data_IF_984391179088
#
_entry.id   IF_984391179088
#
_cell.length_a   1.000
_cell.length_b   1.000
_cell.length_c   1.000
_cell.angle_alpha   90.00
_cell.angle_beta   90.00
_cell.angle_gamma   90.00
#
_symmetry.space_group_name_H-M   'P 1'
#
loop_
_entity.id
_entity.type
_entity.pdbx_description
1 polymer ?
#
# COMPACT_ATOMS: atom_id res chain seq x y z
N UNK A 1 -4.36 3.00 17.18
CA UNK A 1 -4.60 1.93 16.38
C UNK A 1 -4.47 1.83 15.04
N UNK A 2 -2.79 0.66 14.96
CA UNK A 2 -2.83 0.13 14.10
C UNK A 2 -2.95 0.46 12.75
N UNK A 3 -2.04 0.33 11.80
CA UNK A 3 -2.94 0.31 10.56
C UNK A 3 -3.16 -1.32 9.80
N UNK A 4 -4.00 -1.42 9.09
CA UNK A 4 -4.36 -2.50 8.40
C UNK A 4 -3.68 -3.15 7.30
N UNK A 5 -3.24 -4.52 6.49
CA UNK A 5 -2.91 -4.26 5.21
C UNK A 5 -3.27 -3.83 4.33
N UNK A 6 -4.84 -3.85 4.55
CA UNK A 6 -5.50 -3.00 3.13
C UNK A 6 -5.07 -1.78 2.73
N UNK A 7 -4.90 -0.38 4.16
CA UNK A 7 -4.71 0.44 4.04
C UNK A 7 -3.67 0.38 3.41
N UNK A 8 -2.99 0.28 3.93
CA UNK A 8 -0.95 0.04 4.13
C UNK A 8 -0.82 -0.37 2.09
N UNK A 9 -1.60 -1.33 1.73
CA UNK A 9 -1.69 -1.53 0.52
C UNK A 9 -2.30 -0.23 -0.67
N UNK A 10 -3.36 0.00 -0.39
CA UNK A 10 -4.45 0.91 -0.84
C UNK A 10 -3.03 1.82 -0.85
N UNK A 11 -2.26 2.24 0.03
CA UNK A 11 -1.67 3.46 -0.42
C UNK A 11 -0.61 3.73 -0.61
N UNK A 12 -0.04 2.35 -0.80
CA UNK A 12 1.10 2.23 -1.79
C UNK A 12 0.85 2.23 -3.20
N UNK A 13 -0.23 1.79 -3.53
CA UNK A 13 -0.83 1.84 -4.24
C UNK A 13 -0.88 3.29 -5.27
N UNK A 14 -1.65 3.93 -4.61
CA UNK A 14 -1.59 5.30 -5.12
C UNK A 14 -0.21 5.85 -4.99
N UNK A 15 0.63 5.73 -4.26
CA UNK A 15 1.99 6.29 -3.82
C UNK A 15 2.80 6.12 -5.71
N UNK A 16 2.67 4.61 -5.91
CA UNK A 16 3.91 4.18 -6.98
C UNK A 16 3.33 4.43 -8.22
N UNK A 17 1.56 4.60 -8.08
CA UNK A 17 0.82 5.26 -9.36
C UNK A 17 1.29 6.20 -9.77
N UNK A 18 1.20 7.20 -8.35
CA UNK A 18 1.52 8.98 -8.48
C UNK A 18 2.71 9.15 -9.34
N UNK A 19 3.85 8.31 -8.66
CA UNK A 19 5.69 8.36 -8.71
C UNK A 19 5.61 7.87 -10.50
N UNK A 20 4.54 6.81 -10.59
CA UNK A 20 5.14 6.67 -12.05
C UNK A 20 4.16 7.44 -13.39
N UNK A 21 3.18 8.25 -12.63
CA UNK A 21 2.73 9.20 -13.20
C UNK A 21 3.48 10.66 -13.78
N UNK A 22 4.20 10.46 -12.71
CA UNK A 22 5.25 11.92 -13.10
C UNK A 22 6.56 11.62 -13.58
N UNK A 23 6.56 10.53 -13.57
CA UNK A 23 7.82 9.45 -14.11
C UNK A 23 7.97 8.85 -15.63
N UNK A 24 6.85 9.30 -16.53
CA UNK A 24 6.68 8.65 -17.77
C UNK A 24 7.92 8.13 -18.44
N UNK A 25 8.93 8.60 -18.47
CA UNK A 25 10.14 8.34 -18.87
C UNK A 25 10.98 8.24 -17.88
N UNK A 26 11.14 8.16 -16.46
CA UNK A 26 12.08 8.34 -15.45
C UNK A 26 12.52 7.39 -14.70
N UNK A 27 12.86 6.94 -13.51
CA UNK A 27 12.66 5.89 -12.73
C UNK A 27 11.30 5.36 -12.84
N UNK A 28 10.92 3.75 -12.94
CA UNK A 28 9.87 2.93 -12.40
C UNK A 28 9.92 2.48 -11.03
N UNK A 29 9.09 2.64 -10.36
CA UNK A 29 8.19 2.12 -9.10
C UNK A 29 7.42 0.69 -9.19
N UNK A 30 7.41 -0.13 -8.30
CA UNK A 30 6.07 -1.13 -7.79
C UNK A 30 6.19 -1.70 -6.36
N UNK A 31 5.51 -2.15 -6.11
CA UNK A 31 5.36 -2.66 -4.64
C UNK A 31 4.93 -3.74 -4.95
N UNK A 32 5.40 -4.87 -3.89
CA UNK A 32 5.06 -6.01 -3.48
C UNK A 32 3.85 -5.94 -2.00
N UNK A 33 2.48 -6.20 -2.18
CA UNK A 33 1.75 -6.18 -1.32
C UNK A 33 2.07 -6.83 -0.01
N UNK A 34 1.46 -6.59 0.69
CA UNK A 34 2.17 -6.59 2.56
C UNK A 34 2.04 -7.99 3.02
N UNK A 35 0.72 -8.95 2.26
CA UNK A 35 0.98 -10.57 2.70
C UNK A 35 1.57 -11.16 1.81
N UNK A 36 2.07 -10.98 0.10
CA UNK A 36 3.45 -11.30 -0.18
C UNK A 36 4.77 -11.50 0.09
N UNK A 37 4.62 -10.14 0.62
CA UNK A 37 6.09 -9.54 1.12
C UNK A 37 6.09 -10.17 2.69
N UNK A 38 5.22 -10.15 3.36
CA UNK A 38 5.64 -10.97 4.36
C UNK A 38 5.79 -12.91 4.09
N UNK A 39 5.21 -13.51 3.45
CA UNK A 39 5.17 -14.32 2.74
C UNK A 39 7.16 -14.22 2.31
N UNK A 40 7.37 -13.86 1.42
CA UNK A 40 9.15 -13.72 0.84
C UNK A 40 9.58 -13.70 2.56
N UNK A 41 9.20 -12.69 3.16
CA UNK A 41 9.72 -11.95 4.47
C UNK A 41 10.40 -13.55 5.46
N UNK A 42 8.79 -14.80 5.24
CA UNK A 42 9.09 -15.78 6.19
C UNK A 42 9.59 -16.89 4.94
N UNK A 43 10.48 -16.87 4.27
CA UNK A 43 10.86 -17.82 3.22
C UNK A 43 9.99 -18.60 2.79
N UNK A 44 8.74 -18.19 2.22
CA UNK A 44 7.37 -18.80 1.54
C UNK A 44 8.16 -18.13 0.05
N UNK A 45 7.55 -19.39 -0.56
CA UNK A 45 7.62 -19.31 -2.15
C UNK A 45 6.20 -18.27 -2.83
N UNK A 46 7.26 -17.38 -3.47
CA UNK A 46 6.73 -16.36 -4.12
C UNK A 46 6.32 -16.70 -5.12
N UNK A 47 4.71 -16.48 -5.39
CA UNK A 47 3.96 -16.77 -6.86
C UNK A 47 4.34 -15.58 -7.81
N UNK A 48 4.57 -14.36 -7.47
CA UNK A 48 4.50 -13.19 -8.02
C UNK A 48 5.13 -13.48 -9.54
N UNK A 49 4.21 -12.92 -10.53
CA UNK A 49 4.66 -12.77 -12.22
C UNK A 49 5.19 -11.53 -12.21
N UNK A 50 6.57 -11.00 -11.83
CA UNK A 50 7.28 -10.22 -11.54
C UNK A 50 8.62 -10.36 -12.40
N UNK A 51 9.08 -9.26 -13.34
CA UNK A 51 10.49 -9.04 -13.54
C UNK A 51 10.76 -8.07 -12.77
N UNK A 52 11.85 -7.88 -12.09
CA UNK A 52 12.23 -7.09 -10.95
C UNK A 52 13.32 -6.02 -12.01
N UNK A 53 13.89 -6.26 -13.12
CA UNK A 53 14.69 -5.27 -13.91
C UNK A 53 13.53 -4.67 -14.48
N UNK A 54 12.46 -4.68 -14.84
CA UNK A 54 11.67 -3.60 -15.30
C UNK A 54 11.87 -2.21 -14.59
N UNK A 55 11.58 -2.09 -13.09
CA UNK A 55 11.84 -1.29 -12.16
C UNK A 55 13.10 -0.98 -11.33
N UNK A 56 12.99 0.50 -11.30
CA UNK A 56 14.58 0.90 -10.47
C UNK A 56 14.15 0.69 -9.16
N UNK A 57 12.87 0.55 -8.24
CA UNK A 57 12.48 0.72 -6.90
C UNK A 57 11.36 -0.22 -6.97
N UNK A 58 11.41 -1.42 -6.18
CA UNK A 58 10.64 -2.45 -5.30
C UNK A 58 10.48 -2.08 -4.14
N UNK A 59 8.77 -1.55 -3.45
CA UNK A 59 8.85 -1.24 -2.23
C UNK A 59 8.13 -2.64 -1.59
N UNK A 60 7.96 -3.31 -0.07
CA UNK A 60 7.36 -4.19 -0.10
C UNK A 60 7.61 -4.01 1.66
N UNK A 61 6.67 -3.57 2.16
CA UNK A 61 6.10 -3.51 3.59
C UNK A 61 6.33 -4.94 4.03
N UNK A 62 6.64 -5.79 5.39
CA UNK A 62 6.29 -6.85 6.08
C UNK A 62 5.94 -6.65 7.27
N UNK A 63 5.01 -7.19 7.32
CA UNK A 63 4.36 -7.33 8.73
C UNK A 63 5.03 -9.17 9.62
N UNK A 64 5.78 -8.40 10.89
CA UNK A 64 5.90 -9.81 11.39
C UNK A 64 5.77 -9.78 12.91
N UNK A 65 4.78 -9.98 13.41
CA UNK A 65 4.37 -10.11 14.51
C UNK A 65 3.50 -8.99 15.19
N UNK A 66 3.08 -8.32 14.38
CA UNK A 66 1.98 -6.59 14.46
C UNK A 66 3.29 -5.80 14.31
N UNK A 67 4.64 -5.78 14.04
CA UNK A 67 5.35 -4.93 13.70
C UNK A 67 5.97 -4.48 11.99
N UNK A 68 5.63 -3.40 11.74
CA UNK A 68 5.09 -3.08 9.99
C UNK A 68 6.89 -2.68 9.87
N UNK A 69 7.45 -3.09 8.88
CA UNK A 69 8.82 -2.64 8.68
C UNK A 69 8.88 -2.55 6.83
N UNK A 70 9.61 -1.76 6.38
CA UNK A 70 9.85 -1.56 4.99
C UNK A 70 11.15 -1.84 4.38
N UNK A 71 10.87 -2.94 3.06
CA UNK A 71 12.29 -3.30 2.41
C UNK A 71 12.59 -2.51 0.88
N UNK A 72 13.42 -2.15 0.99
CA UNK A 72 13.38 -1.51 -0.71
C UNK A 72 13.88 -2.57 -1.54
N UNK A 73 14.25 -2.71 -2.95
CA UNK A 73 15.12 -3.59 -3.46
C UNK A 73 15.55 -2.54 -4.95
N UNK A 74 16.21 -2.50 -5.29
CA UNK A 74 16.97 -1.48 -6.58
C UNK A 74 17.96 -2.71 -7.31
N UNK A 75 16.84 -3.34 -8.13
CA UNK A 75 17.25 -4.35 -8.51
C UNK A 75 18.81 -4.00 -9.83
N UNK A 76 18.08 -3.23 -10.75
CA UNK A 76 19.65 -2.90 -11.40
C UNK A 76 20.89 -2.63 -10.84
N UNK A 77 20.79 -1.93 -9.44
CA UNK A 77 21.65 -1.57 -8.58
C UNK A 77 22.33 -2.91 -7.63
N UNK A 78 22.04 -3.70 -7.49
CA UNK A 78 22.26 -4.62 -7.22
C UNK A 78 22.63 -4.69 -5.62
N UNK A 79 21.48 -4.10 -4.74
CA UNK A 79 21.18 -3.08 -3.59
C UNK A 79 19.98 -3.12 -2.88
N UNK A 80 19.71 -3.37 -1.55
CA UNK A 80 18.43 -2.92 -1.19
C UNK A 80 18.61 -2.17 0.45
N UNK A 81 17.37 -1.99 0.89
CA UNK A 81 17.77 -0.93 1.90
C UNK A 81 16.00 -2.14 3.08
N UNK A 82 16.50 -2.06 4.24
CA UNK A 82 15.96 -2.27 5.10
C UNK A 82 15.38 -0.64 6.11
N UNK A 83 14.05 -0.74 6.26
CA UNK A 83 14.00 0.52 7.30
C UNK A 83 12.74 -0.27 8.34
N UNK A 84 13.13 -0.24 9.97
CA UNK A 84 12.91 -0.66 10.80
C UNK A 84 12.56 0.90 11.91
N UNK A 85 10.98 1.41 11.86
CA UNK A 85 10.37 2.43 12.84
C UNK A 85 10.98 2.64 14.15
N UNK A 86 11.44 1.05 14.74
CA UNK A 86 11.94 0.77 15.77
C UNK A 86 13.80 1.03 15.71
N UNK A 87 14.27 0.79 14.91
CA UNK A 87 15.56 1.07 14.74
C UNK A 87 16.11 -0.51 14.33
N UNK A 88 17.11 -0.69 13.43
CA UNK A 88 17.67 -1.50 12.93
C UNK A 88 18.56 -2.75 13.89
N UNK A 89 18.10 -4.02 13.80
CA UNK A 89 19.46 -5.12 13.97
C UNK A 89 20.14 -5.16 12.90
N UNK A 90 21.34 -5.81 13.64
CA UNK A 90 22.48 -6.53 12.57
C UNK A 90 21.78 -7.86 11.93
N UNK A 91 21.54 -8.87 12.48
CA UNK A 91 20.32 -9.33 11.88
C UNK A 91 18.76 -9.48 11.17
N UNK A 92 18.34 -8.11 11.97
CA UNK A 92 17.34 -7.88 10.64
C UNK A 92 17.67 -7.19 9.43
N UNK A 93 18.70 -6.35 9.19
CA UNK A 93 19.40 -6.44 8.19
C UNK A 93 19.87 -7.23 7.28
N UNK A 94 20.69 -8.17 7.84
CA UNK A 94 21.09 -9.27 7.30
C UNK A 94 19.76 -10.43 6.59
N UNK A 95 18.98 -10.27 7.56
CA UNK A 95 17.94 -11.52 7.07
C UNK A 95 17.33 -10.67 5.85
N UNK A 96 16.91 -9.45 5.75
CA UNK A 96 16.68 -8.75 4.75
C UNK A 96 17.40 -8.71 3.65
N UNK A 97 18.75 -9.04 3.24
CA UNK A 97 20.05 -9.03 2.11
C UNK A 97 19.46 -10.13 2.11
N UNK A 98 19.14 -11.58 2.79
CA UNK A 98 19.26 -13.16 2.57
C UNK A 98 17.95 -13.31 1.71
N UNK A 99 16.81 -12.54 2.19
CA UNK A 99 15.34 -12.58 1.54
C UNK A 99 15.72 -12.24 0.49
N UNK A 100 15.36 -10.61 0.32
CA UNK A 100 15.75 -10.30 -1.11
C UNK A 100 16.96 -10.94 -2.22
N UNK A 101 18.02 -11.19 -1.81
CA UNK A 101 18.72 -12.11 -2.57
C UNK A 101 18.26 -13.86 -3.08
N UNK A 102 17.63 -14.15 -2.32
CA UNK A 102 16.59 -15.58 -2.53
C UNK A 102 15.18 -15.13 -3.70
N UNK A 103 14.55 -13.90 -3.57
CA UNK A 103 13.62 -13.58 -4.22
C UNK A 103 14.16 -13.13 -5.76
N UNK A 104 15.18 -12.18 -5.63
CA UNK A 104 15.72 -11.52 -7.00
C UNK A 104 16.31 -12.48 -7.55
N UNK A 105 16.75 -13.49 -7.30
CA UNK A 105 17.55 -14.96 -7.95
C UNK A 105 16.23 -15.77 -8.36
N UNK A 106 15.11 -15.84 -7.90
CA UNK A 106 14.22 -16.85 -8.29
C UNK A 106 13.33 -16.62 -9.16
N UNK A 107 13.53 -15.08 -9.84
CA UNK A 107 13.05 -14.21 -10.51
C UNK A 107 14.49 -14.14 -11.87
N UNK A 108 15.18 -14.91 -11.40
CA UNK A 108 16.19 -14.89 -13.00
C UNK A 108 17.32 -13.39 -12.59
N UNK A 109 17.52 -13.04 -11.67
CA UNK A 109 18.23 -11.58 -11.15
C UNK A 109 19.35 -12.49 -11.13
N UNK A 110 20.61 -11.62 -11.95
CA UNK A 110 22.07 -12.03 -11.73
C UNK A 110 22.41 -10.61 -10.51
N UNK A 111 22.08 -11.20 -9.06
CA UNK A 111 22.83 -10.51 -8.07
C UNK A 111 23.70 -10.99 -6.93
N UNK A 112 25.01 -11.58 -7.75
CA UNK A 112 25.88 -11.56 -6.89
C UNK A 112 26.57 -10.61 -6.17
N UNK A 113 26.65 -10.70 -4.69
CA UNK A 113 27.25 -9.64 -3.85
C UNK A 113 26.03 -8.63 -3.63
N UNK A 114 24.96 -9.02 -3.45
CA UNK A 114 23.52 -7.64 -3.24
C UNK A 114 24.04 -7.37 -1.84
N UNK A 115 23.82 -5.95 -1.72
CA UNK A 115 24.45 -5.06 -0.35
C UNK A 115 22.70 -4.77 0.06
N UNK A 116 22.71 -4.89 2.01
CA UNK A 116 21.90 -4.06 2.15
C UNK A 116 22.53 -3.15 3.36
N UNK A 117 21.57 -1.81 3.34
CA UNK A 117 21.89 -0.91 4.12
C UNK A 117 20.66 -0.28 4.56
N UNK A 118 20.76 0.08 5.86
CA UNK A 118 19.54 1.37 6.79
C UNK A 118 20.15 3.18 6.33
N UNK A 119 19.09 3.80 5.77
CA UNK A 119 19.24 4.92 5.18
C UNK A 119 19.19 5.43 6.79
N UNK A 120 19.71 6.73 7.38
CA UNK A 120 19.11 7.20 8.06
C UNK A 120 17.90 7.56 8.45
N UNK A 121 16.72 7.62 9.47
CA UNK A 121 15.40 7.85 9.30
C UNK A 121 14.96 8.30 10.58
N UNK A 122 14.10 8.71 10.80
CA UNK A 122 13.45 8.64 12.28
C UNK A 122 12.76 7.67 13.02
N UNK A 123 12.90 7.17 14.16
CA UNK A 123 12.29 6.27 15.13
C UNK A 123 10.86 6.75 15.58
N UNK A 124 10.12 5.69 15.58
CA UNK A 124 8.87 5.97 16.30
C UNK A 124 8.76 6.30 17.88
N UNK A 125 8.14 7.09 18.19
CA UNK A 125 8.04 6.99 19.75
C UNK A 125 6.73 6.55 20.11
N UNK A 126 5.99 5.54 19.82
CA UNK A 126 4.95 4.57 19.99
C UNK A 126 5.00 3.57 19.56
N UNK A 127 4.09 2.48 20.13
CA UNK A 127 4.06 1.31 19.52
C UNK A 127 3.38 0.76 18.40
N UNK A 128 2.26 2.15 18.02
CA UNK A 128 1.48 1.77 17.62
C UNK A 128 1.32 2.26 16.09
N UNK A 129 2.59 3.10 15.78
CA UNK A 129 2.64 3.89 14.56
C UNK A 129 3.58 3.47 14.17
N UNK A 130 3.72 2.26 13.92
CA UNK A 130 4.65 1.45 13.05
C UNK A 130 4.41 1.68 11.59
N UNK A 131 3.45 1.26 10.87
CA UNK A 131 2.81 1.37 9.37
C UNK A 131 2.69 2.83 9.44
N UNK A 132 2.27 3.71 9.95
CA UNK A 132 2.27 4.69 9.75
C UNK A 132 4.27 5.38 9.12
N UNK A 133 4.86 5.49 9.75
CA UNK A 133 6.46 5.05 9.34
C UNK A 133 6.89 4.62 8.11
N UNK A 134 6.02 3.47 8.04
CA UNK A 134 6.73 2.57 6.99
C UNK A 134 6.10 3.10 5.68
N UNK A 135 5.29 3.49 5.43
CA UNK A 135 4.17 4.18 4.63
C UNK A 135 5.20 5.81 4.49
N UNK A 136 5.43 6.33 5.38
CA UNK A 136 6.22 7.88 5.00
C UNK A 136 7.47 7.41 5.04
N UNK A 137 8.32 6.43 5.06
CA UNK A 137 9.60 6.04 4.51
C UNK A 137 9.54 5.25 2.54
N UNK A 138 7.88 5.02 2.70
CA UNK A 138 8.05 4.83 1.21
C UNK A 138 7.95 5.83 0.29
N UNK A 139 6.93 6.79 1.04
CA UNK A 139 6.41 7.95 0.48
C UNK A 139 8.06 8.55 0.13
N UNK A 140 9.03 9.08 1.53
CA UNK A 140 10.33 9.85 1.02
C UNK A 140 11.33 8.53 -0.28
N UNK A 141 11.41 7.89 0.08
CA UNK A 141 12.09 7.51 -0.97
C UNK A 141 11.44 7.33 -2.52
N UNK A 142 10.13 7.27 -2.84
CA UNK A 142 9.48 7.87 -3.95
C UNK A 142 9.34 9.59 -4.79
N UNK A 143 9.60 10.60 -3.40
CA UNK A 143 9.87 11.71 -3.30
C UNK A 143 11.39 12.09 -4.18
N UNK A 144 11.15 13.03 -4.87
CA UNK A 144 12.55 13.80 -5.04
C UNK A 144 13.65 14.22 -4.03
N UNK A 145 13.47 14.26 -3.31
CA UNK A 145 13.93 14.27 -2.33
C UNK A 145 15.36 13.31 -1.32
N UNK A 146 14.55 12.78 -2.05
CA UNK A 146 15.48 10.92 -1.52
C UNK A 146 16.27 10.74 -0.26
N UNK A 147 15.17 11.94 0.92
CA UNK A 147 15.92 11.99 1.81
C UNK A 147 14.42 11.22 2.73
N UNK A 148 14.59 10.25 3.82
CA UNK A 148 13.63 10.33 4.73
C UNK A 148 13.84 10.85 6.13
N UNK A 149 13.03 12.02 6.25
CA UNK A 149 12.66 13.18 7.35
C UNK A 149 11.53 13.56 7.39
N UNK A 150 10.85 13.63 8.75
CA UNK A 150 9.44 13.87 8.79
C UNK A 150 9.31 13.32 10.05
N UNK A 151 8.23 15.10 10.37
CA UNK A 151 8.19 15.13 12.44
C UNK A 151 7.07 14.03 12.60
N UNK A 152 7.81 13.49 13.59
CA UNK A 152 7.61 12.62 14.80
C UNK A 152 6.40 12.56 16.04
N UNK A 153 6.44 14.31 16.30
CA UNK A 153 5.81 14.45 17.51
C UNK A 153 4.14 13.97 17.35
N UNK A 154 3.55 13.60 18.39
CA UNK A 154 2.21 12.73 18.31
C UNK A 154 1.04 13.85 17.48
N UNK A 155 1.36 15.23 17.65
CA UNK A 155 0.43 15.74 16.86
C UNK A 155 0.57 15.28 14.74
N UNK A 156 2.36 15.35 14.79
CA UNK A 156 2.60 15.01 13.49
C UNK A 156 2.10 13.71 12.88
N UNK A 157 2.39 12.56 13.86
CA UNK A 157 1.79 11.35 13.87
C UNK A 157 0.21 11.74 13.00
N UNK A 158 -0.81 11.88 13.88
CA UNK A 158 -1.68 12.56 13.98
C UNK A 158 -2.32 12.91 12.46
N UNK A 159 -1.38 14.01 12.21
CA UNK A 159 -1.58 14.42 10.85
C UNK A 159 -1.11 13.43 9.29
N UNK A 160 -0.18 12.64 10.05
CA UNK A 160 0.40 11.98 8.74
C UNK A 160 -1.01 10.46 8.57
N UNK A 161 -1.47 10.46 9.66
CA UNK A 161 -2.91 9.69 9.43
C UNK A 161 -3.87 10.13 9.06
N UNK A 162 -4.66 11.23 9.47
CA UNK A 162 -5.17 11.90 8.56
C UNK A 162 -5.06 12.63 6.85
N UNK A 163 -3.34 12.11 6.91
CA UNK A 163 -3.25 12.54 5.57
C UNK A 163 -3.32 11.22 4.35
N UNK A 164 -2.84 10.00 5.36
CA UNK A 164 -3.36 9.22 4.76
C UNK A 164 -4.48 8.87 4.24
N UNK A 165 -5.53 8.84 4.95
CA UNK A 165 -7.03 8.98 4.73
C UNK A 165 -7.45 10.15 3.91
N UNK A 166 -7.34 10.59 4.02
CA UNK A 166 -7.51 11.94 2.73
C UNK A 166 -7.04 11.34 1.56
N UNK A 167 -5.65 10.90 1.35
CA UNK A 167 -5.29 10.61 0.12
C UNK A 167 -6.08 9.58 -0.28
N UNK A 168 -6.16 8.61 0.68
CA UNK A 168 -6.99 7.33 0.38
C UNK A 168 -8.53 7.44 -0.43
N UNK A 169 -8.98 8.44 0.09
CA UNK A 169 -10.51 9.10 -0.10
C UNK A 169 -10.59 9.97 -1.26
N UNK A 170 -9.51 10.50 -1.90
CA UNK A 170 -9.48 11.49 -2.72
C UNK A 170 -8.69 10.62 -3.84
N UNK A 171 -8.08 8.91 -3.89
CA UNK A 171 -8.07 8.09 -4.64
C UNK A 171 -9.19 7.41 -5.07
N UNK A 172 -10.05 7.27 -4.33
CA UNK A 172 -11.42 6.32 -4.37
C UNK A 172 -12.12 6.22 -5.80
N UNK A 173 -12.37 5.40 -6.34
CA UNK A 173 -13.47 5.39 -7.39
C UNK A 173 -14.72 6.14 -7.07
N UNK A 174 -15.20 7.03 -8.21
CA UNK A 174 -16.90 7.24 -7.90
C UNK A 174 -17.49 6.28 -8.45
N UNK A 175 -17.91 5.66 -7.27
CA UNK A 175 -18.94 4.62 -7.05
C UNK A 175 -20.44 4.66 -8.08
N UNK A 176 -20.43 6.46 -7.59
CA UNK A 176 -22.07 6.56 -8.16
C UNK A 176 -22.85 6.34 -9.26
N UNK A 177 -21.79 5.88 -10.53
CA UNK A 177 -22.70 5.13 -11.37
C UNK A 177 -22.42 4.32 -11.40
N UNK A 178 -22.26 3.03 -10.39
CA UNK A 178 -21.75 1.84 -10.35
C UNK A 178 -23.11 1.12 -9.25
N UNK A 179 -23.79 -0.03 -9.55
CA UNK A 179 -25.07 -0.08 -8.89
C UNK A 179 -24.25 -1.22 -7.47
N UNK A 180 -25.04 -0.93 -6.50
CA UNK A 180 -24.21 -1.54 -5.37
C UNK A 180 -24.26 -3.51 -4.62
N UNK A 181 -25.16 -4.11 -5.88
CA UNK A 181 -25.63 -5.00 -5.96
C UNK A 181 -25.33 -5.85 -7.01
N UNK A 182 -25.57 -5.27 -8.44
CA UNK A 182 -24.78 -6.54 -9.62
C UNK A 182 -23.13 -5.54 -10.10
N UNK A 183 -22.93 -4.67 -9.79
CA UNK A 183 -21.80 -3.71 -9.95
C UNK A 183 -21.85 -3.58 -11.76
N UNK A 184 -22.97 -3.37 -12.00
CA UNK A 184 -23.10 -2.70 -13.60
C UNK A 184 -23.28 -1.22 -13.33
N UNK A 185 -22.71 -0.71 -14.58
CA UNK A 185 -22.87 0.77 -14.42
C UNK A 185 -24.13 1.31 -15.03
N UNK A 186 -24.51 2.81 -14.15
CA UNK A 186 -25.46 3.61 -14.68
C UNK A 186 -25.89 3.61 -16.26
N UNK A 187 -26.91 3.08 -16.47
CA UNK A 187 -27.58 3.51 -17.80
C UNK A 187 -28.75 4.15 -18.03
N UNK A 188 -29.42 4.83 -18.96
CA UNK A 188 -30.26 5.62 -18.94
C UNK A 188 -31.69 5.16 -18.86
N UNK A 189 -31.67 3.76 -19.08
CA UNK A 189 -32.97 2.75 -19.00
C UNK A 189 -33.29 2.30 -17.74
N UNK A 190 -32.49 2.19 -16.97
CA UNK A 190 -32.59 1.18 -15.34
C UNK A 190 -33.07 2.77 -14.24
N UNK A 191 -34.11 1.85 -13.37
CA UNK A 191 -34.28 2.97 -12.57
C UNK A 191 -33.60 2.95 -11.29
N UNK A 192 -33.11 3.77 -10.22
CA UNK A 192 -32.19 3.62 -9.27
C UNK A 192 -32.79 4.42 -8.17
N UNK A 193 -32.34 3.59 -6.82
CA UNK A 193 -32.51 3.95 -5.82
C UNK A 193 -31.15 4.14 -4.62
N UNK A 194 -31.32 4.50 -3.84
CA UNK A 194 -30.16 5.51 -2.96
C UNK A 194 -30.75 4.91 -1.49
N UNK A 195 -29.84 4.19 -0.86
CA UNK A 195 -29.85 4.28 0.69
C UNK A 195 -29.80 5.40 1.55
N UNK A 196 -30.84 5.40 2.71
CA UNK A 196 -30.61 6.58 3.04
C UNK A 196 -29.84 6.65 4.43
N UNK A 197 -29.08 5.41 4.57
CA UNK A 197 -28.17 5.98 5.46
C UNK A 197 -26.76 5.81 4.84
N UNK A 198 -26.48 4.99 4.10
CA UNK A 198 -25.23 5.30 3.63
C UNK A 198 -24.78 6.27 2.23
N UNK A 199 -26.24 6.33 1.24
CA UNK A 199 -26.11 6.99 -0.27
C UNK A 199 -25.67 6.14 -1.18
N UNK A 200 -25.36 4.85 -0.75
CA UNK A 200 -25.00 3.90 -1.78
C UNK A 200 -25.94 3.21 -2.87
N UNK A 201 -26.22 3.23 -4.32
CA UNK A 201 -26.82 3.77 -5.61
C UNK A 201 -26.91 2.39 -5.64
N UNK A 202 -28.45 2.01 -5.93
CA UNK A 202 -28.64 0.81 -6.30
C UNK A 202 -29.63 0.29 -7.88
N UNK A 203 -29.87 -0.52 -8.74
CA UNK A 203 -30.59 -0.84 -9.42
C UNK A 203 -32.03 -0.93 -8.78
N UNK A 204 -33.12 -0.32 -9.16
CA UNK A 204 -34.45 -0.47 -8.28
C UNK A 204 -34.69 -1.87 -8.12
N UNK A 205 -34.78 -2.50 -9.35
CA UNK A 205 -34.81 -3.71 -10.05
C UNK A 205 -33.95 -4.88 -8.90
N UNK A 206 -32.56 -4.50 -9.26
CA UNK A 206 -31.85 -5.51 -8.50
C UNK A 206 -31.94 -5.70 -7.11
N UNK A 207 -32.86 -5.02 -6.09
CA UNK A 207 -33.59 -5.07 -4.91
C UNK A 207 -35.14 -5.43 -4.91
N UNK A 208 -35.54 -6.14 -5.71
CA UNK A 208 -36.84 -6.09 -5.90
C UNK A 208 -37.81 -5.54 -6.03
N UNK A 209 -37.53 -4.20 -6.49
CA UNK A 209 -38.22 -2.70 -6.83
C UNK A 209 -39.38 -2.28 -5.51
N UNK A 210 -38.30 -1.87 -4.50
CA UNK A 210 -38.63 -1.32 -3.04
C UNK A 210 -39.67 -0.42 -3.06
N UNK A 211 -40.31 0.08 -2.27
CA UNK A 211 -41.63 1.50 -2.82
C UNK A 211 -40.38 2.76 -2.69
N UNK A 212 -40.74 3.44 -3.62
CA UNK A 212 -39.88 4.87 -3.28
C UNK A 212 -40.40 6.25 -2.54
N UNK A 213 -41.52 6.04 -2.13
CA UNK A 213 -42.22 7.14 -1.01
C UNK A 213 -41.92 6.76 0.39
N UNK A 214 -41.09 5.79 0.50
CA UNK A 214 -40.60 5.75 1.70
C UNK A 214 -39.20 5.63 2.05
N UNK A 215 -38.38 5.70 3.22
CA UNK A 215 -36.36 5.47 3.02
C UNK A 215 -36.73 3.92 2.64
N UNK A 216 -35.55 3.92 2.25
CA UNK A 216 -35.09 2.61 1.84
C UNK A 216 -33.56 2.29 2.86
N UNK A 217 -33.54 1.59 3.31
CA UNK A 217 -32.03 0.68 3.86
C UNK A 217 -31.97 -0.45 3.00
N UNK A 218 -30.46 -0.24 2.70
CA UNK A 218 -29.79 -1.32 2.00
C UNK A 218 -29.64 -2.58 3.17
N UNK A 219 -29.45 -3.83 2.68
CA UNK A 219 -28.91 -4.96 3.42
C UNK A 219 -28.02 -4.76 3.91
N UNK A 220 -27.36 -3.81 4.20
CA UNK A 220 -25.63 -4.12 4.22
C UNK A 220 -25.89 -2.73 5.53
N UNK A 221 -26.87 -2.11 6.18
CA UNK A 221 -27.08 -1.06 6.46
C UNK A 221 -28.57 -1.83 7.74
N UNK A 222 -29.05 -2.21 7.05
CA UNK A 222 -29.97 -3.01 8.15
C UNK A 222 -29.51 -4.52 9.51
#
# INVERSE_FOLDING_TARGET
MELESEVINAYLAVKVKDFNKDNPRGQRATFIDTFEMTTIWKNGTSRLKIDPLDYDVILGIVNDHHHWTLTVMYPGQKRCQFLDPLGETAVNVKRCTEITRRFLKSKGCNISRLKCNSPPHPQQPDGTSCGVFALKFAESILSAEHHISFATTKQAIAEHRWNIATTLIQHTDDLSAICCYCAAQRNEYTYWIACDVCNRWFHHECLGRPPTHRSYICGGCM
#
